data_IF_332297424345
#
_entry.id   IF_332297424345
#
_cell.length_a   1.000
_cell.length_b   1.000
_cell.length_c   1.000
_cell.angle_alpha   90.00
_cell.angle_beta   90.00
_cell.angle_gamma   90.00
#
_symmetry.space_group_name_H-M   'P 1'
#
loop_
_entity.id
_entity.type
_entity.pdbx_description
1 polymer ?
#
# COMPACT_ATOMS: atom_id res chain seq x y z
N UNK A 1 0.76 -15.73 0.75
CA UNK A 1 0.99 -14.62 1.67
C UNK A 1 1.54 -13.44 1.25
N UNK A 2 2.66 -13.79 0.50
CA UNK A 2 3.65 -12.65 0.05
C UNK A 2 3.56 -11.51 -0.69
N UNK A 3 2.86 -12.46 -1.63
CA UNK A 3 1.92 -12.19 -2.72
C UNK A 3 0.79 -11.39 -2.52
N UNK A 4 -0.03 -11.69 -1.94
CA UNK A 4 -1.27 -10.97 -1.40
C UNK A 4 -0.83 -9.86 -0.71
N UNK A 5 0.17 -9.22 0.09
CA UNK A 5 0.64 -8.46 0.78
C UNK A 5 1.19 -7.02 -0.40
N UNK A 6 1.75 -7.93 -1.23
CA UNK A 6 2.71 -7.12 -1.99
C UNK A 6 1.73 -6.65 -2.89
N UNK A 7 0.47 -7.29 -3.59
CA UNK A 7 -0.42 -6.58 -4.30
C UNK A 7 -1.20 -5.55 -3.77
N UNK A 8 -1.71 -5.98 -2.33
CA UNK A 8 -2.76 -5.09 -1.76
C UNK A 8 -1.76 -3.69 -1.88
N UNK A 9 -0.36 -3.52 -0.99
CA UNK A 9 0.42 -2.24 -0.90
C UNK A 9 0.22 -1.44 -2.28
N UNK A 10 0.67 -2.49 -3.42
CA UNK A 10 1.01 -1.73 -4.98
C UNK A 10 -0.32 -1.18 -5.50
N UNK A 11 -1.37 -1.99 -5.07
CA UNK A 11 -2.43 -1.50 -5.71
C UNK A 11 -3.10 -0.37 -4.93
N UNK A 12 -3.68 -0.67 -3.59
CA UNK A 12 -4.24 0.00 -2.51
C UNK A 12 -3.29 0.77 -1.94
N UNK A 13 -2.72 0.75 -1.94
CA UNK A 13 -1.10 2.41 -1.08
C UNK A 13 -1.56 2.05 0.46
N UNK A 14 -1.66 0.91 0.80
CA UNK A 14 -2.20 0.43 2.54
C UNK A 14 -0.53 0.30 2.95
N UNK A 15 -0.49 1.08 4.28
CA UNK A 15 1.00 1.07 5.19
C UNK A 15 0.68 -0.34 5.95
N UNK A 16 2.22 -0.67 5.54
CA UNK A 16 2.26 -1.65 5.78
C UNK A 16 2.03 -2.48 7.71
N UNK A 17 2.02 -1.53 8.36
CA UNK A 17 1.51 -1.60 10.02
C UNK A 17 0.26 -2.02 9.87
N UNK A 18 -0.69 -1.24 8.99
CA UNK A 18 -2.26 -1.23 9.22
C UNK A 18 -2.64 -2.84 7.84
N UNK A 19 -1.66 -3.16 7.45
CA UNK A 19 -2.00 -4.08 6.29
C UNK A 19 -1.64 -5.33 7.46
N UNK A 20 -0.41 -5.30 8.55
CA UNK A 20 -0.02 -6.43 9.13
C UNK A 20 -1.38 -6.68 9.88
N UNK A 21 -2.00 -5.37 10.36
CA UNK A 21 -3.16 -5.83 11.31
C UNK A 21 -4.52 -5.65 11.03
N UNK A 22 -4.44 -6.23 9.74
CA UNK A 22 -5.89 -6.42 8.91
C UNK A 22 -6.31 -7.26 9.34
N UNK A 23 -7.96 -7.41 9.82
CA UNK A 23 -8.41 -8.82 10.42
C UNK A 23 -9.82 -9.24 9.74
N UNK A 24 -10.42 -10.12 9.14
CA UNK A 24 -10.89 -10.82 8.84
C UNK A 24 -12.53 -9.80 8.61
N UNK A 25 -12.64 -9.26 9.99
CA UNK A 25 -14.03 -7.95 9.77
C UNK A 25 -13.75 -6.68 9.14
N UNK A 26 -12.12 -6.15 8.64
CA UNK A 26 -12.38 -5.21 7.93
C UNK A 26 -12.40 -5.73 6.27
N UNK A 27 -12.77 -6.80 5.90
CA UNK A 27 -12.90 -6.97 4.42
C UNK A 27 -14.79 -7.59 4.39
N UNK A 28 -15.54 -6.43 3.40
CA UNK A 28 -16.63 -6.66 3.59
C UNK A 28 -16.82 -7.06 2.00
N UNK A 29 -16.98 -8.54 2.09
CA UNK A 29 -16.66 -8.98 0.62
C UNK A 29 -18.20 -8.75 -0.49
N UNK A 30 -19.63 -8.20 0.38
CA UNK A 30 -20.53 -8.42 0.04
C UNK A 30 -20.93 -6.53 -0.93
N UNK A 31 -20.07 -5.92 -0.60
CA UNK A 31 -20.12 -4.21 -1.09
C UNK A 31 -18.35 -4.47 -1.59
N UNK A 32 -17.65 -5.21 -1.41
CA UNK A 32 -16.72 -5.20 -1.97
C UNK A 32 -15.49 -3.95 -1.72
N UNK A 33 -15.45 -4.02 -0.31
CA UNK A 33 -14.91 -2.95 0.24
C UNK A 33 -13.98 -3.20 1.58
N UNK A 34 -12.51 -2.71 1.95
CA UNK A 34 -11.82 -3.09 3.24
C UNK A 34 -12.00 -2.11 3.95
N UNK A 35 -12.30 -2.22 5.10
CA UNK A 35 -12.50 -1.18 5.64
C UNK A 35 -11.63 -1.49 7.18
N UNK A 36 -10.88 -0.22 7.47
CA UNK A 36 -10.06 -0.22 8.89
C UNK A 36 -9.41 1.00 9.07
N UNK A 37 -9.43 1.56 10.72
CA UNK A 37 -8.65 2.26 11.25
C UNK A 37 -7.22 2.38 11.37
N UNK A 38 -6.47 3.83 10.71
CA UNK A 38 -5.14 3.35 10.59
C UNK A 38 -4.59 3.51 11.92
N UNK A 39 -3.90 2.45 12.07
CA UNK A 39 -2.64 3.07 13.48
C UNK A 39 -2.06 4.07 13.76
N UNK A 40 -1.75 4.79 12.80
CA UNK A 40 -0.96 5.82 12.83
C UNK A 40 -1.83 6.90 12.63
N UNK A 41 -2.92 7.64 12.25
CA UNK A 41 -3.87 8.96 11.96
C UNK A 41 -4.77 8.15 12.58
N UNK A 42 -5.12 7.43 13.30
CA UNK A 42 -6.62 6.99 13.27
C UNK A 42 -7.33 8.01 12.87
N UNK A 43 -7.38 7.29 11.31
CA UNK A 43 -8.20 8.01 10.43
C UNK A 43 -8.96 6.42 9.96
N UNK A 44 -9.93 6.61 9.86
CA UNK A 44 -10.98 5.41 8.85
C UNK A 44 -10.72 5.43 7.94
N UNK A 45 -10.30 4.28 7.08
CA UNK A 45 -10.25 4.65 5.59
C UNK A 45 -11.27 3.27 5.15
N UNK A 46 -11.29 3.34 3.79
CA UNK A 46 -12.54 2.85 3.40
C UNK A 46 -11.79 2.60 1.70
N UNK A 47 -11.67 1.81 1.36
CA UNK A 47 -11.13 0.94 -0.15
C UNK A 47 -11.67 0.31 -0.78
N UNK A 48 -11.68 0.34 -1.98
CA UNK A 48 -12.80 -0.83 -3.14
C UNK A 48 -11.92 -2.18 -2.79
N UNK A 49 -12.33 -3.27 -2.52
CA UNK A 49 -11.75 -4.67 -2.75
C UNK A 49 -11.71 -4.86 -4.56
N UNK A 50 -10.44 -4.34 -5.03
CA UNK A 50 -10.25 -4.95 -6.33
C UNK A 50 -10.26 -6.40 -6.52
N UNK A 51 -10.22 -6.61 -7.72
CA UNK A 51 -10.51 -7.97 -8.39
C UNK A 51 -9.45 -8.97 -7.62
N UNK A 52 -8.49 -8.87 -8.01
CA UNK A 52 -6.64 -9.05 -8.43
C UNK A 52 -6.51 -9.22 -6.84
N UNK A 53 -7.11 -8.54 -5.86
CA UNK A 53 -6.73 -8.28 -4.46
C UNK A 53 -7.42 -9.71 -3.68
N UNK A 54 -8.86 -8.95 -4.19
CA UNK A 54 -10.18 -10.24 -3.91
C UNK A 54 -9.55 -11.44 -4.00
N UNK A 55 -8.90 -11.75 -4.94
CA UNK A 55 -8.73 -13.73 -5.80
C UNK A 55 -7.57 -13.71 -4.78
N UNK A 56 -6.60 -12.57 -5.02
CA UNK A 56 -4.86 -12.84 -3.98
C UNK A 56 -5.30 -13.25 -2.28
N UNK A 57 -6.29 -12.46 -1.63
CA UNK A 57 -6.88 -12.78 -0.39
C UNK A 57 -7.48 -14.02 -0.40
N UNK A 58 -8.41 -14.33 -1.30
CA UNK A 58 -9.09 -16.06 -1.05
C UNK A 58 -7.88 -17.31 -1.15
N UNK A 59 -7.37 -16.94 -2.08
CA UNK A 59 -6.12 -17.52 -2.57
C UNK A 59 -5.28 -18.10 -1.49
N UNK A 60 -4.57 -17.00 -0.37
CA UNK A 60 -4.00 -16.84 0.59
C UNK A 60 -4.67 -17.68 1.90
N UNK A 61 -6.01 -16.99 1.98
CA UNK A 61 -6.79 -17.61 3.08
C UNK A 61 -7.06 -18.82 2.85
N UNK A 62 -7.41 -19.54 1.92
CA UNK A 62 -7.84 -20.64 1.68
C UNK A 62 -6.41 -21.97 1.40
N UNK A 63 -5.91 -21.49 0.96
CA UNK A 63 -4.33 -22.45 0.18
C UNK A 63 -2.93 -22.28 1.39
N UNK A 64 -2.78 -20.75 1.54
CA UNK A 64 -1.56 -20.26 2.03
C UNK A 64 -1.62 -20.01 3.73
N UNK A 65 -2.57 -19.67 4.27
CA UNK A 65 -2.36 -19.42 5.59
C UNK A 65 -2.32 -20.64 6.77
N UNK A 66 -1.23 -20.70 7.55
CA UNK A 66 -2.01 -21.50 8.89
C UNK A 66 -3.08 -21.86 9.42
N UNK A 67 -3.58 -22.62 9.95
CA UNK A 67 -4.68 -22.67 10.61
C UNK A 67 -4.24 -22.52 12.15
N UNK A 68 -4.85 -21.37 12.24
CA UNK A 68 -4.60 -20.72 14.23
C UNK A 68 -5.56 -19.86 14.11
N UNK A 69 -6.10 -19.92 15.24
CA UNK A 69 -7.58 -19.05 15.93
C UNK A 69 -6.87 -17.71 16.21
N UNK A 70 -7.07 -16.63 15.43
CA UNK A 70 -7.02 -15.30 15.41
C UNK A 70 -7.68 -14.68 14.34
N UNK A 71 -8.37 -13.20 14.92
CA UNK A 71 -8.83 -12.67 13.81
C UNK A 71 -8.15 -11.85 12.61
N UNK A 72 -6.79 -11.95 12.33
CA UNK A 72 -6.05 -11.41 11.35
C UNK A 72 -5.70 -12.02 10.48
N UNK A 73 -5.79 -12.07 9.01
CA UNK A 73 -5.89 -11.91 8.16
C UNK A 73 -4.23 -13.21 7.99
N UNK A 74 -2.84 -11.88 7.69
CA UNK A 74 -1.78 -12.07 7.50
C UNK A 74 -1.71 -12.72 9.23
N UNK A 75 -0.50 -13.46 8.56
CA UNK A 75 0.66 -14.01 10.15
C UNK A 75 1.90 -15.28 10.12
N UNK A 76 2.24 -14.62 10.78
CA UNK A 76 3.94 -15.51 10.17
C UNK A 76 3.72 -16.72 9.84
N UNK A 77 4.96 -17.41 8.91
CA UNK A 77 4.67 -18.78 8.27
C UNK A 77 6.25 -19.73 8.96
N UNK A 78 6.64 -18.93 10.12
CA UNK A 78 7.32 -19.88 11.13
C UNK A 78 6.98 -19.46 12.84
N UNK A 79 7.05 -21.39 13.22
CA UNK A 79 6.64 -21.30 13.99
C UNK A 79 6.67 -20.85 15.23
N UNK A 80 6.58 -19.95 16.49
CA UNK A 80 4.74 -20.26 16.29
C UNK A 80 4.73 -19.22 15.58
N UNK A 81 3.24 -20.19 14.77
CA UNK A 81 2.56 -18.81 14.11
C UNK A 81 1.40 -18.02 14.81
N UNK A 82 1.61 -16.78 14.41
CA UNK A 82 1.32 -15.51 15.18
C UNK A 82 1.26 -14.50 14.67
N UNK A 83 0.15 -13.53 14.68
CA UNK A 83 -0.06 -12.06 14.24
C UNK A 83 1.10 -11.67 14.15
N UNK A 84 1.46 -10.58 13.01
CA UNK A 84 2.94 -9.91 13.21
C UNK A 84 3.43 -8.94 14.51
N UNK A 85 3.92 -9.25 14.73
CA UNK A 85 5.24 -8.01 15.63
C UNK A 85 4.84 -6.77 15.29
N UNK A 86 4.74 -5.31 15.98
CA UNK A 86 5.13 -3.92 15.36
C UNK A 86 6.28 -3.85 14.75
N UNK A 87 7.43 -4.80 15.08
CA UNK A 87 8.58 -4.58 14.89
C UNK A 87 9.30 -5.42 13.33
N UNK A 88 8.39 -5.74 13.05
CA UNK A 88 8.81 -6.65 11.93
C UNK A 88 8.75 -6.24 10.29
N UNK A 89 10.33 -6.45 10.11
CA UNK A 89 10.89 -6.08 8.91
C UNK A 89 10.50 -6.36 7.95
N UNK A 90 9.68 -6.02 7.67
CA UNK A 90 8.85 -6.57 6.24
C UNK A 90 9.54 -5.81 4.50
N UNK A 91 10.52 -5.32 4.74
CA UNK A 91 11.76 -4.39 4.20
C UNK A 91 12.39 -5.26 3.10
N UNK A 92 12.57 -6.53 4.13
CA UNK A 92 13.10 -7.74 3.29
C UNK A 92 12.23 -8.52 1.98
N UNK A 93 10.77 -8.63 2.60
CA UNK A 93 9.91 -9.31 1.43
C UNK A 93 10.15 -8.44 0.24
N UNK A 94 10.35 -7.38 -0.13
CA UNK A 94 10.84 -6.86 -1.49
C UNK A 94 11.57 -7.09 -1.98
N UNK A 95 12.78 -6.88 -1.28
CA UNK A 95 14.17 -7.04 -1.45
C UNK A 95 14.60 -8.88 -2.08
N UNK A 96 13.57 -9.64 -1.39
CA UNK A 96 13.71 -10.84 -1.66
C UNK A 96 12.97 -11.15 -3.02
N UNK A 97 12.02 -10.33 -3.48
CA UNK A 97 11.35 -10.95 -4.43
C UNK A 97 11.91 -10.06 -5.99
N UNK A 98 12.59 -8.74 -5.99
CA UNK A 98 13.65 -7.74 -6.64
C UNK A 98 14.75 -8.66 -6.99
N UNK A 99 15.41 -9.46 -5.92
CA UNK A 99 16.61 -10.29 -6.20
C UNK A 99 15.96 -11.29 -7.12
N UNK A 100 15.24 -12.20 -6.84
CA UNK A 100 14.28 -13.21 -7.86
C UNK A 100 14.05 -12.79 -8.80
N UNK A 101 13.97 -11.53 -9.37
CA UNK A 101 13.47 -11.02 -10.75
C UNK A 101 14.81 -10.67 -10.94
N UNK A 102 15.98 -10.86 -10.80
CA UNK A 102 17.13 -10.37 -11.33
C UNK A 102 17.36 -8.47 -11.22
N UNK A 103 16.24 -7.94 -10.32
CA UNK A 103 15.92 -6.66 -10.56
C UNK A 103 17.41 -5.60 -9.55
N UNK A 104 18.86 -6.02 -10.37
CA UNK A 104 19.33 -5.48 -8.75
C UNK A 104 19.84 -4.15 -9.53
N UNK A 105 19.92 -3.73 -10.88
CA UNK A 105 20.34 -2.41 -11.05
C UNK A 105 19.39 -0.88 -9.87
N UNK A 106 18.96 -1.41 -9.05
CA UNK A 106 17.74 -0.66 -8.60
C UNK A 106 18.45 -0.10 -6.78
N UNK A 107 18.62 0.75 -6.57
CA UNK A 107 19.50 1.81 -5.57
C UNK A 107 18.49 0.81 -4.27
N UNK A 108 19.78 0.00 -3.78
CA UNK A 108 18.92 -0.80 -2.63
C UNK A 108 18.50 -0.24 -1.50
N UNK A 109 19.00 1.04 -1.00
CA UNK A 109 18.32 1.70 -0.09
C UNK A 109 17.15 2.16 0.28
N UNK A 110 16.36 2.57 -1.17
CA UNK A 110 15.10 3.03 -1.11
C UNK A 110 13.79 1.98 -1.38
N UNK A 111 14.02 0.24 -1.45
CA UNK A 111 13.57 -0.79 -1.39
C UNK A 111 12.81 -1.07 -0.46
N UNK A 112 11.71 -1.44 0.11
CA UNK A 112 10.97 -1.64 0.97
C UNK A 112 9.25 -2.03 -0.04
N UNK A 113 8.30 -2.04 1.19
CA UNK A 113 6.86 -1.82 1.09
C UNK A 113 6.00 -0.64 0.90
N UNK A 114 7.36 0.36 1.36
CA UNK A 114 6.75 1.92 1.60
C UNK A 114 6.98 2.53 0.04
N UNK A 115 8.56 1.88 -0.42
CA UNK A 115 8.35 2.60 -2.33
C UNK A 115 7.34 1.98 -2.99
N UNK A 116 6.48 0.84 -2.46
CA UNK A 116 5.41 0.16 -3.73
C UNK A 116 4.53 1.55 -3.45
N UNK A 117 4.03 2.38 -2.02
CA UNK A 117 2.77 2.97 -2.06
C UNK A 117 3.31 4.18 -2.40
N UNK A 118 4.59 5.18 -2.46
CA UNK A 118 5.37 5.90 -2.91
C UNK A 118 4.83 6.07 -4.51
N UNK A 119 5.71 4.72 -5.20
CA UNK A 119 4.91 4.31 -7.05
C UNK A 119 3.72 4.31 -6.91
N UNK A 120 2.52 4.01 -5.95
CA UNK A 120 1.14 3.94 -6.51
C UNK A 120 0.95 5.86 -6.61
N UNK A 121 1.38 6.48 -5.58
CA UNK A 121 0.85 7.67 -5.06
C UNK A 121 1.19 8.66 -6.54
N UNK A 122 2.94 8.80 -6.82
CA UNK A 122 3.51 9.05 -7.87
C UNK A 122 3.17 8.79 -9.56
N UNK A 123 2.65 7.38 -9.30
CA UNK A 123 1.45 6.80 -10.35
C UNK A 123 0.43 7.53 -10.84
N UNK A 124 -0.20 7.88 -9.77
CA UNK A 124 -1.98 8.60 -9.00
C UNK A 124 -1.84 10.32 -10.02
N UNK A 125 -0.74 10.72 -9.67
CA UNK A 125 -0.27 11.99 -10.04
C UNK A 125 0.14 12.27 -11.14
N UNK A 126 0.71 11.26 -12.06
CA UNK A 126 1.24 11.14 -13.45
C UNK A 126 -0.09 11.33 -13.91
N UNK A 127 -0.95 9.93 -13.94
CA UNK A 127 -2.18 10.35 -14.08
C UNK A 127 -2.92 11.04 -13.90
N UNK A 128 -3.16 12.22 -13.41
CA UNK A 128 -3.76 13.67 -13.07
C UNK A 128 -5.37 13.35 -12.48
N UNK A 129 -4.65 12.07 -11.45
CA UNK A 129 -5.84 12.40 -10.36
C UNK A 129 -6.00 13.27 -9.18
N UNK A 130 -7.29 13.29 -9.06
CA UNK A 130 -7.59 14.61 -8.26
C UNK A 130 -6.93 14.74 -6.83
N UNK A 131 -6.17 15.38 -6.55
CA UNK A 131 -5.26 15.50 -4.95
C UNK A 131 -6.37 14.80 -4.20
N UNK A 132 -7.57 15.18 -4.43
CA UNK A 132 -8.49 14.78 -2.91
C UNK A 132 -8.53 13.22 -3.00
N UNK A 133 -8.46 12.51 -4.04
CA UNK A 133 -8.30 11.18 -4.39
C UNK A 133 -7.46 10.67 -3.59
N UNK A 134 -6.15 10.79 -4.21
CA UNK A 134 -5.01 11.03 -3.68
C UNK A 134 -4.47 10.55 -2.32
N UNK A 135 -5.16 11.46 -1.71
CA UNK A 135 -4.91 11.97 -0.18
C UNK A 135 -6.20 11.02 0.93
N UNK A 136 -7.27 11.11 -0.24
CA UNK A 136 -8.57 9.98 0.47
C UNK A 136 -7.96 8.66 0.53
N UNK A 137 -7.14 8.16 -0.67
CA UNK A 137 -6.67 6.77 -0.84
C UNK A 137 -5.30 6.26 0.20
N UNK A 138 -4.62 7.34 0.43
CA UNK A 138 -3.57 7.01 1.11
C UNK A 138 -3.75 7.34 2.70
N UNK A 139 -4.84 8.16 2.97
CA UNK A 139 -5.51 8.71 4.09
C UNK A 139 -4.39 9.36 4.95
N UNK A 140 -3.57 10.67 3.86
CA UNK A 140 -3.02 11.63 4.23
C UNK A 140 -3.97 12.47 5.55
N UNK A 141 -3.72 13.00 6.40
CA UNK A 141 -3.98 13.92 7.38
C UNK A 141 -4.11 15.63 7.50
N UNK A 142 -3.12 15.82 6.31
CA UNK A 142 -2.89 16.90 5.81
C UNK A 142 -2.04 16.98 4.35
N UNK A 143 -2.66 17.88 3.70
CA UNK A 143 -2.42 18.41 2.06
C UNK A 143 -0.97 18.15 2.16
N UNK A 144 -0.15 18.61 3.00
CA UNK A 144 1.52 18.57 2.94
C UNK A 144 1.98 17.24 2.60
N UNK A 145 1.41 16.35 3.22
CA UNK A 145 1.88 15.03 3.27
C UNK A 145 1.55 14.44 1.96
N UNK A 146 0.82 14.95 0.98
CA UNK A 146 0.39 14.48 -0.25
C UNK A 146 1.11 15.74 -1.17
N UNK A 147 1.61 16.63 -0.97
CA UNK A 147 2.84 17.70 -1.46
C UNK A 147 3.73 17.41 -2.24
N UNK A 148 4.15 16.10 -1.19
CA UNK A 148 5.44 15.87 -1.35
C UNK A 148 5.85 15.11 -2.58
N UNK A 149 4.81 14.41 -3.22
CA UNK A 149 4.41 13.87 -4.15
C UNK A 149 4.21 14.99 -5.55
N UNK A 150 3.70 15.88 -5.55
CA UNK A 150 4.09 17.23 -6.27
C UNK A 150 5.26 17.23 -6.76
N UNK A 151 6.22 17.30 -5.64
CA UNK A 151 7.71 18.00 -5.81
C UNK A 151 8.34 16.89 -7.04
N UNK A 152 8.27 15.76 -7.22
CA UNK A 152 8.11 14.66 -7.92
C UNK A 152 7.91 14.91 -9.48
N UNK A 153 6.82 15.55 -9.61
CA UNK A 153 6.07 15.91 -11.16
C UNK A 153 6.45 17.50 -11.58
N UNK A 154 6.99 17.81 -11.45
CA UNK A 154 7.85 19.45 -11.41
C UNK A 154 7.27 19.43 -13.02
N UNK A 155 7.40 18.74 -14.01
CA UNK A 155 6.85 18.56 -15.33
C UNK A 155 5.52 19.23 -15.67
N UNK A 156 4.45 18.15 -14.36
CA UNK A 156 3.16 18.59 -14.29
C UNK A 156 2.96 20.13 -13.93
N UNK A 157 3.75 20.49 -13.31
CA UNK A 157 3.66 21.95 -12.41
C UNK A 157 4.08 23.24 -14.12
N UNK A 158 4.68 22.35 -14.59
CA UNK A 158 5.13 23.59 -15.93
C UNK A 158 4.04 23.50 -16.54
N UNK A 159 3.00 22.71 -16.99
CA UNK A 159 1.83 22.69 -17.22
C UNK A 159 0.71 23.45 -16.11
N UNK A 160 0.79 23.71 -15.34
CA UNK A 160 0.09 24.72 -14.28
C UNK A 160 0.45 26.77 -14.71
N UNK A 161 1.74 26.15 -15.10
CA UNK A 161 2.70 28.07 -14.96
C UNK A 161 2.07 28.82 -15.86
N UNK A 162 1.60 29.71 -15.34
CA UNK A 162 0.53 30.95 -16.24
C UNK A 162 2.16 31.39 -17.24
N UNK A 163 1.32 31.93 -18.47
CA UNK A 163 2.30 32.30 -19.55
C UNK A 163 2.71 33.53 -18.92
N UNK A 164 4.51 33.94 -18.70
CA UNK A 164 4.58 34.93 -18.23
C UNK A 164 4.60 35.94 -19.30
N UNK A 165 3.71 37.12 -18.93
CA UNK A 165 3.41 38.15 -20.33
C UNK A 165 4.99 38.41 -20.60
N UNK A 166 5.30 38.39 -22.06
CA UNK A 166 6.80 39.66 -22.13
C UNK A 166 6.53 40.70 -22.29
N UNK A 167 7.69 41.79 -21.78
CA UNK A 167 7.53 42.55 -21.23
C UNK A 167 8.38 43.80 -22.32
#
# INVERSE_FOLDING_TARGET
>A
RDYAMLLIVARLGIRIGDLCNLKFSNIDWSNQRIDFVQGKTQHRISLPLLKDVGWALIDYIQNGRPKIDTPYIFVTHVAPFKEFDQGNRHSRMVRKYMNLAHLTSVNTHKCGMHSLRHTLASTMVENREKFSNISATLGHRSEDSTAIYLKTGVELLRDCALEIPEV
#
